data_IF_951975500933
#
_entry.id   IF_951975500933
#
_cell.length_a   1.000
_cell.length_b   1.000
_cell.length_c   1.000
_cell.angle_alpha   90.00
_cell.angle_beta   90.00
_cell.angle_gamma   90.00
#
_symmetry.space_group_name_H-M   'P 1'
#
loop_
_entity.id
_entity.type
_entity.pdbx_description
1 polymer ?
#
# COMPACT_ATOMS: atom_id res chain seq x y z
N UNK A 1 7.01 -5.64 -15.03
CA UNK A 1 5.93 -5.00 -14.16
C UNK A 1 7.18 -4.01 -13.18
N UNK A 2 6.91 -2.77 -13.09
CA UNK A 2 7.71 -1.93 -12.27
C UNK A 2 6.60 -2.65 -10.65
N UNK A 3 7.13 -2.72 -9.79
CA UNK A 3 6.93 -3.06 -8.70
C UNK A 3 6.13 -1.70 -8.14
N UNK A 4 4.94 -1.88 -8.24
CA UNK A 4 3.77 -0.41 -7.60
C UNK A 4 4.25 -0.14 -5.98
N UNK A 5 4.40 1.14 -5.60
CA UNK A 5 4.23 1.23 -4.34
C UNK A 5 2.99 0.60 -3.69
N UNK A 6 2.20 0.42 -3.97
CA UNK A 6 0.96 -0.09 -3.72
C UNK A 6 1.33 -2.07 -3.25
N UNK A 7 2.59 -2.46 -4.10
CA UNK A 7 3.06 -3.74 -3.89
C UNK A 7 3.79 -3.96 -2.61
N UNK A 8 4.66 -2.57 -2.23
CA UNK A 8 5.34 -3.02 -1.24
C UNK A 8 4.47 -2.59 0.45
N UNK A 9 3.19 -1.95 0.16
CA UNK A 9 1.79 -1.46 1.13
C UNK A 9 1.04 -2.56 1.13
N UNK A 10 1.01 -3.99 0.28
CA UNK A 10 0.34 -5.07 0.50
C UNK A 10 1.17 -5.62 1.06
N UNK A 11 2.48 -5.94 0.55
CA UNK A 11 3.78 -7.29 1.55
C UNK A 11 3.74 -6.80 2.95
N UNK A 12 3.78 -4.90 3.28
CA UNK A 12 4.15 -4.87 4.65
C UNK A 12 3.23 -4.89 5.63
N UNK A 13 1.61 -5.17 4.97
CA UNK A 13 0.18 -5.47 5.58
C UNK A 13 0.21 -7.28 5.91
N UNK A 14 1.09 -7.38 4.87
CA UNK A 14 0.97 -9.16 5.30
C UNK A 14 2.21 -9.23 6.24
N UNK A 15 3.06 -8.60 6.65
CA UNK A 15 4.06 -9.03 7.19
C UNK A 15 3.32 -8.68 8.80
N UNK A 16 2.57 -7.25 8.73
CA UNK A 16 2.71 -6.77 10.11
C UNK A 16 1.19 -7.66 11.11
N UNK A 17 -0.02 -8.40 9.82
CA UNK A 17 -0.79 -9.57 10.48
C UNK A 17 0.54 -10.87 10.90
N UNK A 18 0.79 -11.48 10.08
CA UNK A 18 2.55 -11.97 10.31
C UNK A 18 2.63 -12.05 11.91
N UNK A 19 2.92 -10.56 12.17
CA UNK A 19 3.37 -10.16 13.24
C UNK A 19 2.35 -10.48 14.42
N UNK A 20 1.24 -9.99 14.39
CA UNK A 20 -0.10 -9.91 15.09
C UNK A 20 0.00 -11.06 15.62
N UNK A 21 -0.45 -12.15 14.39
CA UNK A 21 -0.53 -13.86 15.04
C UNK A 21 0.66 -13.94 15.37
N UNK A 22 2.01 -14.06 15.63
CA UNK A 22 2.82 -14.90 16.29
C UNK A 22 3.14 -13.86 17.49
N UNK A 23 2.85 -12.71 17.52
CA UNK A 23 2.78 -11.86 19.12
C UNK A 23 1.27 -12.72 19.97
N UNK A 24 0.40 -13.24 19.12
CA UNK A 24 -0.87 -13.30 20.19
C UNK A 24 -0.38 -14.65 20.04
N UNK A 25 0.06 -15.55 19.42
CA UNK A 25 0.33 -17.15 19.62
C UNK A 25 1.36 -17.22 20.99
N UNK A 26 2.33 -16.10 21.03
CA UNK A 26 3.23 -16.06 22.13
C UNK A 26 4.46 -17.14 20.89
N UNK A 27 4.85 -16.70 20.08
CA UNK A 27 6.01 -16.82 19.50
C UNK A 27 7.37 -16.93 20.48
N UNK A 28 8.46 -16.84 19.68
CA UNK A 28 9.94 -16.60 20.58
C UNK A 28 10.31 -15.06 19.71
N UNK A 29 10.24 -13.68 21.29
CA UNK A 29 10.52 -13.04 20.64
C UNK A 29 11.26 -12.18 19.35
N UNK A 30 12.68 -13.38 19.39
CA UNK A 30 13.56 -12.75 17.95
C UNK A 30 12.86 -13.31 16.88
N UNK A 31 12.06 -14.00 16.86
CA UNK A 31 11.23 -14.00 15.34
C UNK A 31 10.20 -12.88 15.43
N UNK A 32 9.34 -12.92 16.32
CA UNK A 32 8.64 -11.01 16.23
C UNK A 32 9.64 -9.62 15.61
N UNK A 33 10.25 -9.55 16.18
CA UNK A 33 11.72 -8.58 16.37
C UNK A 33 12.52 -8.38 15.10
N UNK A 34 12.73 -9.43 14.57
CA UNK A 34 13.17 -9.32 12.98
C UNK A 34 12.19 -9.11 11.84
N UNK A 35 10.98 -9.57 12.33
CA UNK A 35 9.87 -9.12 11.21
C UNK A 35 9.25 -7.97 11.59
N UNK A 36 9.24 -7.44 12.44
CA UNK A 36 8.68 -5.96 13.23
C UNK A 36 9.93 -5.10 12.26
N UNK A 37 11.54 -5.43 12.62
CA UNK A 37 12.21 -4.34 11.86
C UNK A 37 11.90 -4.86 10.41
N UNK A 38 11.94 -5.73 10.00
CA UNK A 38 11.95 -6.09 8.34
C UNK A 38 10.96 -5.09 7.53
N UNK A 39 9.63 -5.64 8.33
CA UNK A 39 8.50 -4.79 7.95
C UNK A 39 8.46 -3.21 8.16
N UNK A 40 9.33 -2.19 8.94
CA UNK A 40 9.57 -1.04 9.07
C UNK A 40 10.40 -0.45 8.10
N UNK A 41 11.47 -1.25 7.67
CA UNK A 41 12.52 -0.88 6.51
C UNK A 41 11.67 -1.06 5.44
N UNK A 42 10.64 -2.11 4.88
CA UNK A 42 9.92 -1.88 3.75
C UNK A 42 8.92 -0.99 4.11
N UNK A 43 8.60 -0.58 4.86
CA UNK A 43 7.42 0.55 5.02
C UNK A 43 8.25 1.82 5.02
N UNK A 44 9.31 2.30 4.94
CA UNK A 44 10.29 2.95 4.79
C UNK A 44 10.55 2.96 3.01
N UNK A 45 10.61 2.26 2.59
CA UNK A 45 10.91 2.09 0.69
C UNK A 45 9.67 2.60 0.49
N UNK A 46 8.92 1.92 0.81
CA UNK A 46 7.12 2.48 0.42
C UNK A 46 6.86 3.74 0.15
N UNK A 47 7.45 4.45 1.08
CA UNK A 47 7.14 5.72 1.54
C UNK A 47 8.20 6.30 0.41
N UNK A 48 9.60 6.06 0.47
CA UNK A 48 10.08 6.63 -0.47
C UNK A 48 10.01 6.61 -1.85
N UNK A 49 8.80 5.32 -2.05
CA UNK A 49 8.74 5.06 -3.61
C UNK A 49 7.76 5.89 -3.87
N UNK A 50 6.66 6.13 -3.28
CA UNK A 50 5.65 6.89 -3.12
C UNK A 50 5.85 7.85 -3.65
N UNK A 51 6.70 8.40 -2.61
CA UNK A 51 7.41 10.38 -2.79
C UNK A 51 8.07 10.26 -4.09
N UNK A 52 8.41 9.22 -5.16
CA UNK A 52 9.68 9.62 -6.24
C UNK A 52 8.79 8.86 -7.16
N UNK A 53 7.57 8.23 -7.03
CA UNK A 53 6.84 7.59 -7.88
C UNK A 53 6.18 9.09 -9.08
N UNK A 54 6.67 9.14 -10.23
CA UNK A 54 5.77 10.14 -11.32
C UNK A 54 4.56 9.46 -11.65
N UNK A 55 3.58 9.41 -10.76
CA UNK A 55 2.03 8.58 -10.82
C UNK A 55 1.65 9.39 -11.56
N UNK A 56 0.97 9.30 -13.03
CA UNK A 56 0.14 10.22 -13.68
C UNK A 56 -1.19 8.86 -13.93
N UNK A 57 -2.56 10.19 -13.26
CA UNK A 57 -4.04 9.27 -13.63
C UNK A 57 -4.35 10.39 -14.29
N UNK A 58 -5.36 9.87 -15.12
CA UNK A 58 -6.71 10.69 -16.08
C UNK A 58 -7.58 10.97 -14.83
N UNK A 59 -7.98 10.75 -13.67
CA UNK A 59 -8.99 10.64 -12.39
C UNK A 59 -8.54 12.13 -11.87
N UNK A 60 -9.51 13.10 -11.99
CA UNK A 60 -9.20 13.96 -10.72
C UNK A 60 -10.33 14.05 -9.85
N UNK A 61 -9.57 15.10 -8.77
CA UNK A 61 -10.51 15.02 -7.28
C UNK A 61 -11.73 15.00 -7.56
N UNK A 62 -12.59 15.25 -8.59
CA UNK A 62 -13.82 16.08 -9.13
C UNK A 62 -14.82 14.50 -9.23
N UNK A 63 -14.00 13.73 -9.74
CA UNK A 63 -14.20 12.33 -10.03
C UNK A 63 -14.65 11.47 -8.90
N UNK A 64 -14.08 11.92 -7.50
CA UNK A 64 -14.18 10.90 -6.61
C UNK A 64 -13.21 9.64 -6.40
N UNK A 65 -13.85 8.86 -5.23
CA UNK A 65 -13.00 7.42 -5.30
C UNK A 65 -13.67 6.14 -6.39
N UNK A 66 -14.54 6.71 -7.93
CA UNK A 66 -15.39 6.34 -8.47
C UNK A 66 -14.36 5.34 -9.47
N UNK A 67 -14.61 4.07 -9.18
CA UNK A 67 -13.23 3.23 -10.18
C UNK A 67 -14.07 2.95 -11.86
N UNK A 68 -15.06 3.79 -12.08
CA UNK A 68 -15.87 4.50 -13.45
C UNK A 68 -16.53 5.51 -13.58
N UNK A 69 -16.23 6.29 -14.32
CA UNK A 69 -17.13 7.74 -14.50
C UNK A 69 -18.45 7.68 -15.09
N UNK A 70 -19.12 8.13 -13.60
CA UNK A 70 -20.17 8.48 -13.60
C UNK A 70 -20.42 9.75 -14.15
N UNK A 71 -20.87 9.51 -15.26
CA UNK A 71 -21.90 10.66 -16.06
C UNK A 71 -21.26 12.08 -16.28
N UNK A 72 -19.92 12.00 -17.32
CA UNK A 72 -19.88 13.04 -18.00
C UNK A 72 -20.46 12.79 -19.42
N UNK A 73 -21.72 12.26 -19.80
CA UNK A 73 -22.31 12.62 -20.40
C UNK A 73 -22.30 14.54 -20.88
N UNK A 74 -21.23 14.61 -22.13
CA UNK A 74 -21.55 15.48 -22.41
C UNK A 74 -22.22 15.71 -23.65
N UNK A 75 -23.79 16.14 -22.78
CA UNK A 75 -23.90 16.51 -23.91
C UNK A 75 -23.87 17.89 -24.97
N UNK A 76 -23.12 17.19 -25.68
CA UNK A 76 -22.81 18.09 -26.72
C UNK A 76 -24.42 18.81 -27.25
N UNK A 77 -24.37 19.62 -27.39
CA UNK A 77 -25.47 20.33 -28.11
C UNK A 77 -25.33 20.79 -29.90
#
# INVERSE_FOLDING_TARGET
>A
MKISAITYLIITTFILLTVTIFAAMNFPFSWVFYLMVLGQVLLVISVVKVLKDNYATDKDFEDFYEDHPIGREKKFR
#
